data_IF_594469993331
#
_entry.id   IF_594469993331
#
_cell.length_a   1.000
_cell.length_b   1.000
_cell.length_c   1.000
_cell.angle_alpha   90.00
_cell.angle_beta   90.00
_cell.angle_gamma   90.00
#
_symmetry.space_group_name_H-M   'P 1'
#
loop_
_entity.id
_entity.type
_entity.pdbx_description
1 polymer ?
#
# COMPACT_ATOMS: atom_id res chain seq x y z
N UNK A 1 7.53 -53.64 37.51
CA UNK A 1 7.24 -53.62 36.16
C UNK A 1 6.56 -51.76 36.03
N UNK A 2 7.24 -51.21 35.47
CA UNK A 2 6.67 -49.94 35.49
C UNK A 2 5.25 -49.80 34.42
N UNK A 3 4.62 -49.11 34.91
CA UNK A 3 3.45 -48.37 35.01
C UNK A 3 4.05 -47.36 34.07
N UNK A 4 4.05 -47.41 32.89
CA UNK A 4 4.16 -45.74 31.84
C UNK A 4 2.86 -45.03 31.62
N UNK A 5 2.84 -43.70 32.30
CA UNK A 5 1.73 -42.70 32.05
C UNK A 5 1.53 -41.85 30.93
N UNK A 6 1.09 -41.99 29.75
CA UNK A 6 0.59 -41.45 28.57
C UNK A 6 0.63 -39.85 28.79
N UNK A 7 1.29 -39.21 28.99
CA UNK A 7 0.63 -37.36 28.70
C UNK A 7 0.32 -37.33 27.52
N UNK A 8 -1.28 -37.22 27.06
CA UNK A 8 -1.63 -36.65 26.40
C UNK A 8 -1.54 -35.32 26.33
N UNK A 9 -0.85 -34.57 25.62
CA UNK A 9 -0.96 -33.19 25.35
C UNK A 9 -1.75 -32.42 24.41
N UNK A 10 -3.09 -31.81 25.36
CA UNK A 10 -3.78 -31.40 24.47
C UNK A 10 -3.35 -29.92 23.87
N UNK A 11 -3.42 -30.29 22.27
CA UNK A 11 -3.27 -29.55 21.48
C UNK A 11 -4.26 -28.24 21.69
N UNK A 12 -4.19 -26.84 22.42
CA UNK A 12 -5.25 -26.05 23.04
C UNK A 12 -4.89 -25.64 21.42
N UNK A 13 -6.43 -25.66 20.67
CA UNK A 13 -6.55 -24.97 19.59
C UNK A 13 -6.89 -23.74 19.98
N UNK A 14 -5.41 -22.44 19.86
CA UNK A 14 -6.14 -20.93 19.97
C UNK A 14 -6.96 -19.92 19.16
N UNK A 15 -8.30 -19.94 19.91
CA UNK A 15 -8.92 -19.16 19.45
C UNK A 15 -8.91 -18.10 18.84
N UNK A 16 -9.19 -17.81 17.29
CA UNK A 16 -8.49 -16.29 17.18
C UNK A 16 -9.11 -15.01 17.83
N UNK A 17 -7.85 -14.44 18.14
CA UNK A 17 -8.42 -12.93 18.57
C UNK A 17 -9.58 -12.26 18.08
N UNK A 18 -10.29 -11.55 18.16
CA UNK A 18 -11.22 -10.73 17.32
C UNK A 18 -10.22 -9.56 16.87
N UNK A 19 -10.24 -9.43 15.51
CA UNK A 19 -9.47 -8.25 14.67
C UNK A 19 -9.30 -6.90 15.43
N UNK A 20 -8.09 -6.30 15.24
CA UNK A 20 -7.52 -4.99 15.68
C UNK A 20 -8.75 -4.09 15.43
N UNK A 21 -9.12 -3.21 15.95
CA UNK A 21 -9.99 -2.15 15.33
C UNK A 21 -9.21 -1.06 14.85
N UNK A 22 -9.85 -1.02 13.22
CA UNK A 22 -8.96 0.25 12.72
C UNK A 22 -9.74 1.84 12.83
N UNK A 23 -10.29 1.56 13.53
CA UNK A 23 -11.47 2.65 13.73
C UNK A 23 -10.84 3.93 14.21
N UNK A 24 -9.73 3.97 14.92
CA UNK A 24 -8.52 5.34 14.89
C UNK A 24 -8.11 5.67 13.84
N UNK A 25 -7.63 4.75 13.33
CA UNK A 25 -7.14 5.41 11.80
C UNK A 25 -7.78 5.70 10.64
N UNK A 26 -8.64 4.85 10.71
CA UNK A 26 -10.29 5.68 9.40
C UNK A 26 -10.79 6.86 9.43
N UNK A 27 -10.65 6.87 11.08
CA UNK A 27 -11.23 8.70 11.20
C UNK A 27 -10.05 9.57 11.13
N UNK A 28 -8.84 9.34 11.14
CA UNK A 28 -7.95 10.05 10.93
C UNK A 28 -7.74 10.14 9.18
N UNK A 29 -7.88 9.12 8.70
CA UNK A 29 -7.76 8.81 7.38
C UNK A 29 -9.19 10.07 6.71
N UNK A 30 -10.01 10.09 7.43
CA UNK A 30 -11.50 10.66 6.73
C UNK A 30 -11.44 11.97 7.08
N UNK A 31 -10.63 12.87 8.26
CA UNK A 31 -10.29 14.27 8.62
C UNK A 31 -9.29 14.33 7.64
N UNK A 32 -8.26 14.09 7.55
CA UNK A 32 -6.80 14.59 6.80
C UNK A 32 -6.35 14.00 5.82
N UNK A 33 -7.43 13.21 4.74
CA UNK A 33 -7.08 12.36 3.36
C UNK A 33 -8.20 13.17 2.47
N UNK A 34 -7.47 13.87 1.23
CA UNK A 34 -8.79 14.42 0.72
C UNK A 34 -8.21 14.14 -1.09
N UNK A 35 -8.76 13.09 -1.67
CA UNK A 35 -8.29 13.05 -3.29
C UNK A 35 -6.86 12.34 -3.42
N UNK A 36 -6.30 11.17 -2.05
CA UNK A 36 -5.04 10.60 -1.97
C UNK A 36 -3.41 11.71 -1.74
N UNK A 37 -4.46 13.28 -1.53
CA UNK A 37 -3.59 14.17 -0.52
C UNK A 37 -3.64 13.99 0.80
N UNK A 38 -2.73 13.87 1.52
CA UNK A 38 -2.39 13.75 3.26
C UNK A 38 -1.70 14.58 3.89
N UNK A 39 -2.58 15.53 5.10
CA UNK A 39 -2.09 16.37 5.85
C UNK A 39 -1.32 15.88 6.97
N UNK A 40 0.02 15.65 6.27
CA UNK A 40 1.04 14.97 7.68
C UNK A 40 0.93 15.50 8.66
N UNK A 41 1.33 16.60 9.14
CA UNK A 41 1.55 17.49 10.10
C UNK A 41 0.04 17.34 10.91
N UNK A 42 -1.07 17.12 10.39
CA UNK A 42 -2.30 16.58 11.27
C UNK A 42 -1.85 15.35 11.88
N UNK A 43 -1.56 14.35 11.24
CA UNK A 43 -1.04 13.29 11.53
C UNK A 43 -0.38 12.82 12.89
N UNK A 44 0.54 14.15 12.53
CA UNK A 44 1.99 14.14 13.64
C UNK A 44 1.40 15.11 14.63
N UNK A 45 0.58 15.65 14.88
CA UNK A 45 -0.09 16.24 15.99
C UNK A 45 -1.39 15.23 17.04
N UNK A 46 -1.93 14.65 15.90
CA UNK A 46 -3.04 13.59 16.71
C UNK A 46 -2.22 12.52 18.05
N UNK A 47 -2.69 12.44 18.83
CA UNK A 47 -2.49 11.61 19.78
C UNK A 47 -3.13 10.11 19.61
N UNK A 48 -4.49 10.65 19.14
CA UNK A 48 -4.97 8.96 18.27
C UNK A 48 -3.92 8.05 17.35
N UNK A 49 -3.01 9.06 16.51
CA UNK A 49 -2.29 8.45 15.58
C UNK A 49 -1.34 7.37 16.14
N UNK A 50 -0.74 8.19 17.52
CA UNK A 50 0.31 7.53 18.26
C UNK A 50 -0.46 6.19 18.74
N UNK A 51 -1.56 6.23 19.33
CA UNK A 51 -2.52 5.58 20.19
C UNK A 51 -2.73 3.70 19.36
N UNK A 52 -2.72 4.74 17.94
CA UNK A 52 -3.20 3.36 16.91
C UNK A 52 -1.85 2.73 16.19
N UNK A 53 -0.56 3.15 16.34
CA UNK A 53 0.35 2.62 16.18
C UNK A 53 1.44 1.72 17.64
N UNK A 54 0.57 2.14 18.07
CA UNK A 54 1.11 1.30 19.17
C UNK A 54 -0.14 -0.10 19.78
N UNK A 55 -1.49 0.21 19.33
CA UNK A 55 -2.34 -1.44 18.87
C UNK A 55 -2.09 -1.91 17.86
N UNK A 56 -1.34 -1.69 16.96
CA UNK A 56 -0.29 -2.39 16.15
C UNK A 56 0.91 -3.15 16.77
N UNK A 57 1.51 -2.38 17.50
CA UNK A 57 2.62 -3.57 18.16
C UNK A 57 2.79 -3.97 18.82
N UNK A 58 0.73 -4.33 19.54
CA UNK A 58 0.24 -5.24 20.62
C UNK A 58 -0.14 -6.26 19.91
N UNK A 59 -0.35 -5.95 18.25
CA UNK A 59 -1.84 -6.89 17.92
C UNK A 59 -0.65 -8.55 17.21
N UNK A 60 -1.43 -9.39 17.26
CA UNK A 60 -0.28 -10.71 16.79
C UNK A 60 -1.29 -11.08 15.31
N UNK A 61 -0.40 -10.66 14.58
CA UNK A 61 -0.61 -11.18 13.13
C UNK A 61 -1.22 -12.55 13.19
N UNK A 62 -0.94 -12.99 13.51
CA UNK A 62 -1.00 -15.12 13.41
C UNK A 62 -1.97 -15.24 13.98
N UNK A 63 -2.45 -14.90 14.86
CA UNK A 63 -3.83 -14.92 15.45
C UNK A 63 -4.98 -14.26 14.30
N UNK A 64 -4.94 -13.95 13.09
CA UNK A 64 -6.20 -13.13 12.46
C UNK A 64 -6.32 -13.93 11.15
N UNK A 65 -7.55 -13.79 11.10
CA UNK A 65 -7.84 -14.98 9.61
C UNK A 65 -7.09 -13.95 8.37
N UNK A 66 -6.92 -14.70 7.40
CA UNK A 66 -6.12 -13.89 5.82
C UNK A 66 -6.60 -12.89 5.84
N UNK A 67 -7.88 -12.35 6.16
CA UNK A 67 -8.74 -11.24 5.30
C UNK A 67 -8.33 -10.12 6.25
N UNK A 68 -8.47 -10.42 7.42
CA UNK A 68 -7.84 -9.07 8.80
C UNK A 68 -6.29 -9.30 9.00
N UNK A 69 -5.76 -10.54 8.47
CA UNK A 69 -4.14 -9.80 8.50
C UNK A 69 -3.65 -9.08 7.09
N UNK A 70 -4.40 -8.94 6.14
CA UNK A 70 -3.99 -8.76 5.17
C UNK A 70 -4.14 -7.18 5.15
N UNK A 71 -5.39 -7.34 5.86
CA UNK A 71 -5.61 -5.71 6.28
C UNK A 71 -4.83 -4.79 6.98
N UNK A 72 -4.49 -5.73 8.18
CA UNK A 72 -3.53 -5.39 9.47
C UNK A 72 -2.37 -4.46 8.77
N UNK A 73 -1.51 -5.64 7.67
CA UNK A 73 -0.36 -5.45 7.10
C UNK A 73 -0.03 -4.14 6.31
N UNK A 74 -1.69 -4.15 5.43
CA UNK A 74 -2.13 -2.76 4.51
C UNK A 74 -1.70 -1.60 5.07
N UNK A 75 -2.42 -1.54 6.42
CA UNK A 75 -3.23 -0.20 7.32
C UNK A 75 -1.61 0.09 7.85
N UNK A 76 -0.97 -1.01 8.75
CA UNK A 76 0.39 -0.67 8.76
C UNK A 76 1.55 0.04 7.94
N UNK A 77 1.23 -0.74 6.77
CA UNK A 77 2.08 -0.14 5.65
C UNK A 77 1.98 1.43 5.52
N UNK A 78 0.87 1.17 4.99
CA UNK A 78 0.51 3.32 4.68
C UNK A 78 0.10 3.90 6.05
N UNK A 79 0.32 3.42 7.67
CA UNK A 79 0.29 3.93 9.07
C UNK A 79 1.77 4.48 8.75
N UNK A 80 2.75 3.50 8.82
CA UNK A 80 4.02 3.73 9.31
C UNK A 80 4.70 4.34 7.58
N UNK A 81 4.18 4.67 6.59
CA UNK A 81 4.78 5.71 5.28
C UNK A 81 4.39 7.19 5.99
N UNK A 82 3.09 6.86 6.69
CA UNK A 82 2.99 8.37 7.11
C UNK A 82 3.76 8.81 8.35
N UNK A 83 4.23 8.17 9.23
CA UNK A 83 5.07 7.89 10.43
C UNK A 83 6.33 8.63 10.04
N UNK A 84 7.48 7.67 8.86
CA UNK A 84 8.18 7.73 8.30
C UNK A 84 8.36 9.35 7.37
N UNK A 85 7.49 9.79 7.29
CA UNK A 85 7.58 11.39 6.53
C UNK A 85 7.26 11.97 7.66
N UNK A 86 7.00 12.03 8.41
CA UNK A 86 6.58 12.53 10.31
C UNK A 86 7.69 12.44 10.84
N UNK A 87 8.66 11.50 11.27
CA UNK A 87 9.93 10.91 11.60
C UNK A 87 10.71 12.21 11.72
N UNK A 88 10.97 11.92 10.00
CA UNK A 88 12.14 13.05 9.13
C UNK A 88 11.57 14.35 8.87
N UNK A 89 10.68 14.88 9.03
CA UNK A 89 10.18 16.15 8.83
C UNK A 89 9.93 16.49 7.23
N UNK A 90 9.96 15.70 6.98
CA UNK A 90 9.73 15.13 5.02
C UNK A 90 8.80 16.09 4.50
N UNK A 91 8.45 16.81 3.60
CA UNK A 91 7.55 17.50 3.04
C UNK A 91 8.06 17.75 1.44
N UNK A 92 8.62 17.06 1.06
CA UNK A 92 9.00 17.64 -0.49
C UNK A 92 9.11 16.25 -1.40
N UNK A 93 9.58 14.90 -0.55
CA UNK A 93 9.88 13.89 -1.49
C UNK A 93 9.86 12.52 -0.38
N UNK A 94 10.00 11.48 -0.07
CA UNK A 94 9.98 10.28 0.42
C UNK A 94 11.51 9.93 -0.13
N UNK A 95 12.30 10.15 -1.02
CA UNK A 95 13.20 9.83 -1.76
C UNK A 95 14.63 10.59 -1.00
N UNK A 96 14.36 12.21 -0.05
CA UNK A 96 14.96 12.44 0.65
C UNK A 96 15.30 11.93 1.87
N UNK A 97 14.65 11.03 2.36
CA UNK A 97 14.49 10.17 3.73
C UNK A 97 15.82 8.92 3.67
N UNK A 98 16.91 9.32 4.60
CA UNK A 98 17.57 8.00 4.64
C UNK A 98 18.72 8.20 2.80
N UNK A 99 18.53 9.62 2.44
CA UNK A 99 20.17 9.66 0.92
C UNK A 99 21.39 9.15 1.65
N UNK A 100 21.97 8.65 0.84
CA UNK A 100 23.19 8.59 0.65
C UNK A 100 24.33 9.51 0.22
N UNK A 101 24.63 10.33 1.90
CA UNK A 101 25.57 11.69 0.93
C UNK A 101 27.28 11.07 0.91
N UNK A 102 27.74 11.48 -0.32
CA UNK A 102 29.18 10.71 -0.31
C UNK A 102 28.99 8.97 -0.16
N UNK A 103 30.17 8.85 0.83
CA UNK A 103 30.84 7.70 0.35
C UNK A 103 29.72 6.19 1.40
N UNK A 104 29.14 7.13 1.88
CA UNK A 104 28.23 6.29 3.41
C UNK A 104 26.67 5.62 2.51
N UNK A 105 26.76 4.55 2.24
CA UNK A 105 25.52 4.03 1.53
C UNK A 105 24.30 3.96 2.77
N UNK A 106 23.35 4.79 2.78
CA UNK A 106 21.81 4.71 3.45
C UNK A 106 20.68 3.99 2.22
N UNK A 107 20.25 3.15 3.20
CA UNK A 107 19.30 1.90 2.26
C UNK A 107 18.06 2.78 2.15
N UNK A 108 17.66 3.93 1.44
CA UNK A 108 16.53 4.30 1.24
C UNK A 108 15.40 4.31 2.63
N UNK A 109 14.71 4.99 2.51
CA UNK A 109 13.41 5.39 2.93
C UNK A 109 12.76 3.91 3.80
N UNK A 110 12.78 2.99 3.00
CA UNK A 110 12.12 1.92 2.76
C UNK A 110 12.16 0.79 3.50
N UNK A 111 14.08 0.70 3.84
CA UNK A 111 14.67 -0.13 4.68
C UNK A 111 15.02 0.27 6.24
N UNK A 112 14.28 1.51 6.45
CA UNK A 112 14.68 1.52 8.00
C UNK A 112 13.62 0.96 9.14
N UNK A 113 13.82 0.69 10.09
CA UNK A 113 13.00 -0.15 11.24
C UNK A 113 12.47 0.53 12.31
N UNK A 114 11.01 1.50 11.39
CA UNK A 114 10.68 1.92 11.76
C UNK A 114 8.89 1.19 12.51
N UNK A 115 8.52 0.49 11.91
CA UNK A 115 6.81 0.04 11.79
C UNK A 115 7.47 -1.18 12.87
N UNK A 116 6.67 -1.21 14.19
CA UNK A 116 6.41 -2.26 15.44
C UNK A 116 4.84 -2.75 15.23
N UNK A 117 4.83 -3.96 14.72
CA UNK A 117 3.63 -5.00 14.28
C UNK A 117 3.75 -6.13 15.52
N UNK A 118 3.17 -6.60 16.50
CA UNK A 118 3.15 -7.77 17.21
C UNK A 118 4.31 -8.06 18.02
N UNK A 119 5.08 -6.57 18.41
CA UNK A 119 6.05 -6.65 19.54
C UNK A 119 7.20 -6.64 18.63
N UNK A 120 7.43 -6.64 16.81
CA UNK A 120 8.44 -6.69 16.33
C UNK A 120 8.75 -5.75 15.62
N UNK A 121 9.79 -5.37 15.41
CA UNK A 121 10.27 -4.03 14.11
C UNK A 121 10.30 -4.38 12.84
N UNK A 122 9.95 -3.60 12.00
CA UNK A 122 10.01 -3.89 10.50
C UNK A 122 10.25 -2.70 9.83
N UNK A 123 10.77 -2.75 8.68
CA UNK A 123 10.90 -1.98 7.42
C UNK A 123 9.36 -1.86 6.58
N UNK A 124 9.12 -0.98 6.14
CA UNK A 124 8.46 -1.42 4.65
C UNK A 124 8.44 -2.24 3.84
N UNK A 125 9.89 -2.13 3.78
CA UNK A 125 10.43 -3.43 2.20
C UNK A 125 9.68 -4.69 3.03
N UNK A 126 10.07 -4.98 4.84
CA UNK A 126 9.88 -6.43 4.96
C UNK A 126 8.65 -6.39 5.02
N UNK A 127 7.11 -5.15 5.41
CA UNK A 127 6.39 -5.58 5.01
C UNK A 127 6.04 -6.13 4.10
N UNK A 128 5.91 -5.17 3.20
CA UNK A 128 5.63 -5.43 1.46
C UNK A 128 6.37 -6.90 0.83
N UNK A 129 7.41 -6.78 0.85
CA UNK A 129 8.24 -7.93 -0.03
C UNK A 129 8.10 -9.21 0.93
N UNK A 130 8.64 -9.36 1.79
CA UNK A 130 8.69 -10.36 2.96
C UNK A 130 7.38 -11.50 3.39
N UNK A 131 6.03 -10.40 3.92
CA UNK A 131 5.22 -10.74 4.62
C UNK A 131 4.13 -10.45 3.61
N UNK A 132 3.31 -9.67 2.99
CA UNK A 132 2.34 -9.33 1.82
C UNK A 132 2.59 -10.00 0.61
N UNK A 133 3.32 -9.86 -0.11
CA UNK A 133 4.04 -10.56 -1.15
C UNK A 133 4.22 -11.83 -1.45
N UNK A 134 4.39 -12.34 0.00
CA UNK A 134 5.09 -14.04 0.09
C UNK A 134 3.44 -14.60 0.31
N UNK A 135 2.95 -14.04 1.17
CA UNK A 135 1.86 -14.79 2.17
C UNK A 135 -0.03 -14.62 1.36
N UNK A 136 0.15 -13.33 0.88
CA UNK A 136 -1.27 -13.55 0.38
C UNK A 136 -1.20 -13.84 -1.19
N UNK A 137 -0.84 -13.87 -1.92
CA UNK A 137 -1.03 -13.24 -3.60
C UNK A 137 -1.58 -12.53 -3.87
N UNK A 138 -1.93 -11.69 -3.47
CA UNK A 138 -2.64 -10.11 -4.05
C UNK A 138 -2.52 -9.26 -4.92
N UNK A 139 -2.55 -9.07 -6.20
CA UNK A 139 -2.04 -8.03 -6.64
C UNK A 139 -2.25 -6.90 -6.63
N UNK A 140 -3.24 -6.56 -6.00
CA UNK A 140 -4.00 -5.49 -5.90
C UNK A 140 -3.37 -4.22 -4.57
N UNK A 141 -2.54 -5.14 -3.73
CA UNK A 141 -1.83 -4.59 -2.67
C UNK A 141 -0.98 -3.78 -3.43
N UNK A 142 -0.43 -3.42 -5.33
CA UNK A 142 0.34 -2.71 -5.24
C UNK A 142 -0.74 -1.31 -5.35
N UNK A 143 -1.44 -0.94 -5.87
CA UNK A 143 -2.75 -0.19 -5.33
C UNK A 143 -2.85 0.96 -4.10
N UNK A 144 -3.03 -0.31 -3.08
CA UNK A 144 -3.52 -0.08 -1.80
C UNK A 144 -1.77 0.38 -0.77
N UNK A 145 -0.82 0.20 -1.06
CA UNK A 145 0.26 0.31 -0.36
C UNK A 145 1.19 1.45 -0.86
N UNK A 146 0.77 2.89 -0.07
CA UNK A 146 1.00 4.28 -0.87
C UNK A 146 2.55 4.78 -0.27
N UNK A 147 2.98 4.80 -1.41
CA UNK A 147 4.50 5.41 -0.97
C UNK A 147 4.80 7.07 -0.74
N UNK A 148 4.19 7.55 -0.23
CA UNK A 148 3.91 9.17 -0.39
C UNK A 148 4.08 10.14 -1.75
N UNK A 149 3.99 9.04 -2.56
CA UNK A 149 4.50 10.27 -3.86
C UNK A 149 3.01 10.11 -4.82
N UNK A 150 2.99 11.49 -5.49
CA UNK A 150 2.12 11.68 -6.36
C UNK A 150 1.90 10.92 -7.44
N UNK A 151 3.01 10.12 -7.92
CA UNK A 151 2.80 9.23 -8.75
C UNK A 151 2.38 7.68 -8.18
N UNK A 152 2.56 7.59 -6.86
CA UNK A 152 1.38 6.41 -6.40
C UNK A 152 0.24 6.47 -6.87
N UNK A 153 -0.62 5.28 -6.28
CA UNK A 153 -1.85 5.33 -5.98
C UNK A 153 -2.19 5.92 -5.05
N UNK A 154 -3.77 6.55 -4.64
CA UNK A 154 -3.65 7.62 -4.00
C UNK A 154 -4.40 7.00 -3.02
N UNK A 155 -3.64 7.58 -1.63
CA UNK A 155 -3.75 7.23 -0.41
C UNK A 155 -5.68 6.89 -0.17
N UNK A 156 -6.12 5.79 0.03
CA UNK A 156 -7.28 5.77 0.54
C UNK A 156 -7.74 6.60 1.73
N UNK A 157 -8.95 7.54 1.60
CA UNK A 157 -9.63 8.20 2.92
C UNK A 157 -9.99 7.68 4.17
N UNK A 158 -10.10 6.26 3.97
CA UNK A 158 -10.79 5.29 4.94
C UNK A 158 -9.83 3.84 5.40
N UNK A 159 -9.61 3.55 6.53
CA UNK A 159 -8.63 2.15 6.65
C UNK A 159 -9.45 0.69 6.17
N UNK A 160 -8.67 -0.09 5.93
CA UNK A 160 -8.84 -1.10 5.28
C UNK A 160 -9.77 -2.26 6.37
N UNK A 161 -10.24 -2.90 6.49
CA UNK A 161 -10.96 -3.99 7.46
C UNK A 161 -11.24 -5.17 6.69
N UNK A 162 -11.02 -6.17 7.39
CA UNK A 162 -11.37 -7.71 6.49
C UNK A 162 -12.18 -8.24 6.10
N UNK A 163 -13.63 -7.91 6.40
CA UNK A 163 -14.50 -8.14 6.12
C UNK A 163 -15.48 -7.16 5.02
N UNK A 164 -14.71 -6.08 4.48
CA UNK A 164 -14.94 -5.09 3.72
C UNK A 164 -13.48 -5.38 2.21
N UNK A 165 -12.46 -6.24 2.89
CA UNK A 165 -10.81 -5.94 2.28
C UNK A 165 -11.62 -6.29 0.87
N UNK A 166 -11.78 -7.35 -0.08
CA UNK A 166 -11.93 -7.32 -1.57
C UNK A 166 -12.40 -6.38 -2.13
N UNK A 167 -13.79 -5.72 -1.51
CA UNK A 167 -14.12 -4.77 -1.99
C UNK A 167 -13.00 -3.59 -2.16
N UNK A 168 -12.70 -2.95 -0.66
CA UNK A 168 -11.62 -1.98 -1.01
C UNK A 168 -10.73 -1.83 -2.08
N UNK A 169 -10.10 -3.56 -2.17
CA UNK A 169 -8.87 -3.73 -3.00
C UNK A 169 -9.62 -3.45 -4.28
N UNK A 170 -10.46 -4.14 -4.64
CA UNK A 170 -11.03 -3.43 -6.47
C UNK A 170 -11.48 -2.18 -6.62
N UNK A 171 -11.86 -1.70 -5.24
CA UNK A 171 -12.39 -0.21 -5.81
C UNK A 171 -11.11 0.70 -6.01
N UNK A 172 -10.09 0.72 -5.05
CA UNK A 172 -8.77 1.47 -5.11
C UNK A 172 -8.04 0.62 -6.22
N UNK A 173 -8.44 -0.68 -7.25
CA UNK A 173 -7.87 -0.72 -7.98
C UNK A 173 -8.18 -0.01 -9.16
N UNK A 174 -9.58 -0.11 -9.34
CA UNK A 174 -10.26 1.10 -10.39
C UNK A 174 -10.16 2.61 -10.71
N UNK A 175 -10.42 2.90 -9.26
CA UNK A 175 -9.56 4.18 -8.69
C UNK A 175 -8.64 4.66 -9.41
N UNK A 176 -6.77 3.62 -9.35
CA UNK A 176 -5.94 4.01 -9.64
C UNK A 176 -6.14 3.77 -11.71
N UNK A 177 -6.79 2.64 -11.93
CA UNK A 177 -6.05 2.45 -13.34
C UNK A 177 -7.14 2.88 -14.32
N UNK A 178 -8.35 4.00 -13.49
CA UNK A 178 -9.20 4.42 -14.74
C UNK A 178 -9.38 5.59 -14.37
N UNK A 179 -9.23 6.26 -13.16
CA UNK A 179 -9.44 7.70 -12.57
C UNK A 179 -8.38 8.26 -12.32
N UNK A 180 -6.94 7.72 -13.02
CA UNK A 180 -5.89 8.36 -12.96
C UNK A 180 -5.31 8.17 -14.78
N UNK A 181 -5.82 9.33 -15.64
CA UNK A 181 -5.13 9.01 -17.06
C UNK A 181 -3.89 9.12 -17.26
N UNK A 182 -3.31 10.37 -16.18
CA UNK A 182 -1.79 10.23 -16.06
C UNK A 182 -0.89 9.25 -15.73
N UNK A 183 -1.62 8.70 -15.37
CA UNK A 183 -0.70 7.12 -14.69
C UNK A 183 -1.41 5.93 -15.41
N UNK A 184 -2.18 5.84 -16.31
CA UNK A 184 -3.03 4.78 -16.73
C UNK A 184 -3.76 5.22 -17.90
N UNK A 185 -4.01 4.80 -19.01
CA UNK A 185 -4.78 5.28 -20.03
C UNK A 185 -4.37 4.25 -21.28
N UNK A 186 -5.60 3.60 -22.26
CA UNK A 186 -5.22 3.41 -23.35
C UNK A 186 -5.72 3.80 -24.69
N UNK A 187 -4.93 4.35 -26.06
CA UNK A 187 -4.66 4.42 -26.87
C UNK A 187 -5.20 3.48 -28.09
N UNK A 188 -6.42 3.17 -28.25
CA UNK A 188 -6.53 2.27 -29.34
C UNK A 188 -6.32 2.62 -30.75
N UNK A 189 -6.12 3.66 -31.28
CA UNK A 189 -5.24 4.06 -32.19
C UNK A 189 -4.45 3.57 -32.91
N UNK A 190 -3.47 3.94 -31.67
CA UNK A 190 -2.00 3.87 -31.70
C UNK A 190 -1.96 2.50 -31.41
N UNK A 191 -2.54 1.75 -31.00
CA UNK A 191 -2.65 0.41 -30.45
C UNK A 191 -1.55 0.82 -29.07
N UNK A 192 -1.52 1.75 -27.95
CA UNK A 192 -0.70 1.87 -27.13
C UNK A 192 -1.41 1.77 -25.78
N UNK A 193 -0.56 1.27 -24.52
CA UNK A 193 -1.09 1.49 -23.50
C UNK A 193 -0.10 1.91 -22.81
N UNK A 194 -0.86 3.65 -21.92
CA UNK A 194 -0.16 3.88 -21.55
C UNK A 194 -0.05 3.79 -19.92
N UNK A 195 1.42 3.33 -19.08
CA UNK A 195 1.03 2.56 -17.86
C UNK A 195 2.13 3.01 -16.91
N UNK A 196 1.28 3.06 -15.75
CA UNK A 196 2.46 3.42 -14.56
C UNK A 196 3.73 2.02 -14.32
N UNK A 197 4.99 2.92 -14.12
CA UNK A 197 5.85 2.32 -13.77
C UNK A 197 5.26 0.99 -12.59
N UNK A 198 5.08 0.80 -11.91
CA UNK A 198 4.24 -0.24 -11.03
C UNK A 198 4.56 -1.38 -11.72
N UNK A 199 3.93 -1.45 -13.30
CA UNK A 199 3.46 -2.88 -14.04
C UNK A 199 5.17 -2.85 -14.97
N UNK A 200 5.96 -2.48 -14.98
CA UNK A 200 7.09 -1.92 -15.48
C UNK A 200 8.76 -1.88 -15.17
N UNK A 201 8.49 -1.16 -14.08
CA UNK A 201 10.39 -0.77 -13.75
C UNK A 201 10.07 -0.75 -11.90
N UNK A 202 9.44 -1.01 -11.59
CA UNK A 202 9.40 -1.30 -9.96
C UNK A 202 9.50 -2.81 -9.94
N UNK A 203 10.70 -2.93 -9.40
CA UNK A 203 10.85 -4.23 -9.26
C UNK A 203 10.94 -5.45 -10.10
N UNK A 204 9.70 -6.28 -9.60
CA UNK A 204 9.61 -7.60 -10.12
C UNK A 204 8.20 -7.41 -9.91
N UNK A 205 7.51 -6.55 -10.05
CA UNK A 205 6.29 -6.45 -9.59
C UNK A 205 5.11 -7.17 -10.55
N UNK A 206 5.59 -6.96 -12.40
CA UNK A 206 4.79 -7.29 -13.05
C UNK A 206 4.66 -9.30 -13.36
N UNK A 207 5.62 -9.73 -12.06
CA UNK A 207 5.26 -10.99 -11.59
C UNK A 207 4.21 -11.20 -10.85
N UNK A 208 3.70 -10.10 -10.32
CA UNK A 208 2.23 -10.38 -9.43
C UNK A 208 1.50 -10.63 -10.45
N UNK A 209 1.31 -9.70 -12.21
CA UNK A 209 0.44 -9.66 -13.09
C UNK A 209 0.86 -10.61 -13.79
N UNK A 210 1.63 -11.61 -13.30
CA UNK A 210 1.62 -12.90 -14.74
C UNK A 210 3.00 -12.75 -15.55
N UNK A 211 3.71 -12.05 -14.86
CA UNK A 211 5.22 -11.36 -15.68
C UNK A 211 6.19 -11.18 -17.07
N UNK A 212 4.81 -11.06 -17.95
CA UNK A 212 4.19 -10.63 -19.33
C UNK A 212 3.53 -8.99 -19.34
N UNK A 213 3.94 -8.43 -20.46
CA UNK A 213 3.04 -7.38 -20.84
C UNK A 213 1.31 -7.86 -21.31
N UNK A 214 1.73 -9.05 -22.35
CA UNK A 214 0.15 -9.92 -22.13
C UNK A 214 -0.86 -9.89 -21.18
N UNK A 215 0.09 -10.27 -19.73
CA UNK A 215 -0.75 -10.79 -18.78
C UNK A 215 -1.01 -9.42 -17.91
N UNK A 216 -0.10 -8.64 -17.79
CA UNK A 216 -0.66 -7.15 -17.73
C UNK A 216 -1.56 -6.43 -18.21
N UNK A 217 -1.50 -6.86 -19.42
CA UNK A 217 -2.93 -6.15 -20.50
C UNK A 217 -4.63 -6.89 -19.85
N UNK A 218 -4.22 -8.25 -19.84
CA UNK A 218 -5.73 -9.11 -19.27
C UNK A 218 -6.01 -8.80 -18.45
N UNK A 219 -4.81 -8.38 -17.28
CA UNK A 219 -4.88 -8.13 -15.78
C UNK A 219 -5.65 -6.93 -15.60
N UNK A 220 -5.58 -5.92 -16.19
CA UNK A 220 -5.97 -4.63 -16.67
C UNK A 220 -7.08 -4.50 -17.03
N UNK A 221 -7.36 -5.38 -18.28
CA UNK A 221 -8.71 -5.27 -19.31
C UNK A 221 -10.23 -5.83 -17.77
N UNK A 222 -9.32 -6.38 -17.00
CA UNK A 222 -10.98 -7.05 -16.26
C UNK A 222 -11.85 -5.49 -15.85
N UNK A 223 -10.93 -4.14 -15.78
CA UNK A 223 -11.55 -3.33 -14.65
C UNK A 223 -12.27 -2.60 -15.86
N UNK A 224 -11.58 -2.62 -17.51
CA UNK A 224 -12.53 -1.63 -18.66
C UNK A 224 -13.75 -2.25 -18.67
N UNK A 225 -14.98 -1.58 -19.21
CA UNK A 225 -16.36 -2.06 -19.57
C UNK A 225 -15.58 -2.70 -21.25
N UNK A 226 -16.89 -3.67 -21.56
CA UNK A 226 -16.91 -4.05 -22.76
C UNK A 226 -16.65 -2.80 -24.17
N UNK A 227 -15.41 -2.85 -24.85
CA UNK A 227 -15.05 -2.03 -25.71
C UNK A 227 -13.74 -2.33 -26.47
N UNK A 228 -13.16 -1.45 -27.57
CA UNK A 228 -11.96 -1.57 -27.97
C UNK A 228 -10.87 -1.62 -27.03
N UNK A 229 -10.92 -0.77 -26.54
CA UNK A 229 -9.85 -0.97 -25.10
C UNK A 229 -9.66 -2.08 -24.30
N UNK A 230 -10.90 -2.10 -23.79
CA UNK A 230 -10.45 -4.29 -22.92
C UNK A 230 -10.39 -4.86 -24.39
N UNK A 231 -10.48 -5.19 -25.80
CA UNK A 231 -10.39 -5.89 -26.65
C UNK A 231 -8.81 -6.20 -26.93
N UNK A 232 -8.37 -4.46 -26.99
CA UNK A 232 -6.76 -4.14 -26.81
C UNK A 232 -6.05 -4.96 -26.22
N UNK A 233 -6.20 -4.71 -25.05
CA UNK A 233 -5.85 -5.21 -23.67
C UNK A 233 -5.41 -6.98 -23.94
N UNK A 234 -6.99 -6.79 -23.85
CA UNK A 234 -7.24 -8.41 -23.37
C UNK A 234 -6.44 -9.48 -25.31
N UNK A 235 -6.28 -8.96 -26.14
CA UNK A 235 -5.43 -9.47 -27.34
C UNK A 235 -3.55 -9.34 -26.77
N UNK A 236 -3.16 -8.48 -25.63
CA UNK A 236 -1.84 -8.69 -25.66
C UNK A 236 -1.10 -7.79 -26.78
N UNK A 237 -2.16 -7.41 -27.64
CA UNK A 237 -1.07 -6.45 -29.11
C UNK A 237 -1.46 -5.40 -28.48
N UNK A 238 -0.68 -4.50 -27.95
CA UNK A 238 -0.11 -3.52 -27.79
C UNK A 238 0.97 -3.04 -27.26
N UNK A 239 1.76 -1.87 -27.60
CA UNK A 239 2.96 -1.49 -27.09
C UNK A 239 2.88 -0.18 -25.68
N UNK A 240 3.54 -0.62 -24.75
CA UNK A 240 3.75 -0.11 -23.42
C UNK A 240 4.17 0.98 -23.74
N UNK A 241 3.69 2.28 -23.19
CA UNK A 241 4.72 3.52 -23.22
C UNK A 241 4.34 3.83 -21.49
N UNK A 242 5.98 3.60 -21.03
CA UNK A 242 5.14 4.39 -19.26
C UNK A 242 5.37 5.49 -19.37
N UNK A 243 4.27 5.76 -18.40
CA UNK A 243 4.27 7.36 -17.50
C UNK A 243 5.53 8.12 -17.15
N UNK A 244 5.39 9.26 -17.27
CA UNK A 244 6.06 9.94 -15.88
C UNK A 244 6.17 9.81 -14.56
N UNK A 245 6.85 9.24 -13.03
CA UNK A 245 6.42 9.01 -11.79
C UNK A 245 7.04 10.35 -10.92
N UNK A 246 5.85 11.36 -10.74
CA UNK A 246 5.85 12.18 -10.03
C UNK A 246 5.91 11.74 -8.15
N UNK A 247 7.87 11.92 -7.83
CA UNK A 247 8.13 11.59 -6.71
C UNK A 247 7.73 12.72 -5.66
N UNK A 248 7.81 13.75 -6.07
CA UNK A 248 6.92 15.20 -5.00
C UNK A 248 5.59 14.26 -4.00
N UNK A 249 6.17 14.64 -2.92
CA UNK A 249 5.23 14.38 -1.58
C UNK A 249 3.89 14.76 -2.20
N UNK A 250 3.00 13.57 -1.70
CA UNK A 250 1.33 13.46 -1.92
C UNK A 250 0.82 14.82 -0.71
N UNK A 251 1.25 15.46 -0.34
CA UNK A 251 1.15 16.58 0.73
C UNK A 251 0.02 17.21 0.14
N UNK A 252 -1.34 17.50 1.63
CA UNK A 252 -2.43 18.02 1.53
C UNK A 252 -1.60 19.57 1.99
N UNK A 253 -1.42 20.63 1.07
CA UNK A 253 -0.68 21.70 1.30
C UNK A 253 -2.12 22.76 1.57
N UNK A 254 -2.04 23.53 2.96
CA UNK A 254 -3.08 24.29 3.52
C UNK A 254 -3.28 25.10 2.10
N UNK A 255 -4.50 25.69 2.11
CA UNK A 255 -4.83 26.63 1.08
C UNK A 255 -4.25 28.25 1.70
N UNK A 256 -3.38 28.27 1.55
CA UNK A 256 -2.53 29.60 1.88
C UNK A 256 -3.65 30.72 0.90
N UNK A 257 -4.25 31.19 1.55
CA UNK A 257 -4.40 32.33 1.06
C UNK A 257 -3.90 33.38 0.29
N UNK A 258 -3.45 33.76 -1.05
CA UNK A 258 -2.37 34.72 -1.18
C UNK A 258 -2.60 36.05 -0.39
N UNK A 259 -1.62 36.36 0.46
CA UNK A 259 -2.13 37.46 0.85
C UNK A 259 -1.84 39.00 0.36
N UNK A 260 -2.95 39.29 0.43
CA UNK A 260 -3.05 40.78 -0.75
C UNK A 260 -1.81 41.25 -0.56
N UNK A 261 -1.44 41.83 -1.46
CA UNK A 261 0.23 43.15 -1.75
C UNK A 261 -0.09 44.17 -1.15
#
# INVERSE_FOLDING_TARGET
MLTAALFAAALSLATPQPAPSHSPFDALLKAHVRGGLVDYDAFGRAPEFKAYLASLAKTDPASLNKADALALWINAYNAYTIQLINAHNERESIRNINKSFGVVKAYGPWKEKLAVVGGRAYSLDEIEQDIIRKRFAEPRIHFALVCAAMGCPPLRSEAYAGATLDAQLDDQARQFLLQSPTKNRVDVSARVAYLSPIFVEFRDYIKDFGGSQATVGRYIARYFPAGAERDLLNSGRFTVRVTEYNWSLNIMRAYTSPRGS
#
